data_IF_326538580805
#
_entry.id   IF_326538580805
#
_cell.length_a   1.000
_cell.length_b   1.000
_cell.length_c   1.000
_cell.angle_alpha   90.00
_cell.angle_beta   90.00
_cell.angle_gamma   90.00
#
_symmetry.space_group_name_H-M   'P 1'
#
loop_
_entity.id
_entity.type
_entity.pdbx_description
1 polymer ?
#
# COMPACT_ATOMS: atom_id res chain seq x y z
N UNK A 1 -27.57 -19.79 -32.26
CA UNK A 1 -27.25 -18.61 -32.59
C UNK A 1 -27.27 -17.42 -31.74
N UNK A 2 -26.40 -17.37 -30.97
CA UNK A 2 -26.67 -16.14 -30.00
C UNK A 2 -25.67 -16.04 -28.92
N UNK A 3 -24.52 -16.59 -29.01
CA UNK A 3 -22.98 -16.17 -28.29
C UNK A 3 -22.33 -15.56 -28.94
N UNK A 4 -21.64 -14.15 -29.52
CA UNK A 4 -20.43 -13.74 -30.00
C UNK A 4 -20.88 -12.49 -30.11
N UNK A 5 -20.70 -11.27 -29.29
CA UNK A 5 -21.02 -10.03 -29.54
C UNK A 5 -20.50 -9.34 -27.46
N UNK A 6 -18.95 -9.65 -27.05
CA UNK A 6 -18.69 -9.05 -25.57
C UNK A 6 -16.97 -9.09 -25.90
N UNK A 7 -16.31 -9.40 -26.99
CA UNK A 7 -14.85 -9.47 -26.91
C UNK A 7 -14.18 -8.30 -28.13
N UNK A 8 -14.61 -6.93 -27.72
CA UNK A 8 -14.19 -6.15 -28.88
C UNK A 8 -14.02 -4.74 -28.55
N UNK A 9 -14.04 -4.67 -27.22
CA UNK A 9 -13.81 -3.02 -26.97
C UNK A 9 -12.78 -2.87 -26.01
N UNK A 10 -11.42 -3.55 -26.07
CA UNK A 10 -10.36 -2.95 -24.89
C UNK A 10 -8.78 -3.23 -26.38
N UNK A 11 -8.46 -2.70 -27.06
CA UNK A 11 -7.50 -2.38 -27.64
C UNK A 11 -7.30 -0.72 -27.20
N UNK A 12 -7.25 -0.63 -26.31
CA UNK A 12 -6.11 0.71 -26.20
C UNK A 12 -4.57 0.60 -26.32
N UNK A 13 -4.30 0.94 -27.40
CA UNK A 13 -2.90 1.11 -27.50
C UNK A 13 -2.27 1.72 -26.52
N UNK A 14 -1.73 1.58 -25.05
CA UNK A 14 -0.91 1.95 -24.20
C UNK A 14 0.16 2.07 -24.98
N UNK A 15 1.09 2.93 -25.40
CA UNK A 15 2.63 3.18 -25.70
C UNK A 15 2.80 4.09 -24.99
N UNK A 16 2.95 3.65 -23.88
CA UNK A 16 3.71 4.40 -22.58
C UNK A 16 5.09 4.06 -22.47
N UNK A 17 5.86 4.95 -23.11
CA UNK A 17 7.33 4.83 -22.70
C UNK A 17 6.96 5.36 -21.58
N UNK A 18 8.32 4.46 -20.36
CA UNK A 18 8.88 4.34 -18.79
C UNK A 18 9.44 5.88 -19.67
N UNK A 19 8.19 7.00 -19.05
CA UNK A 19 9.78 8.65 -18.83
C UNK A 19 8.76 8.83 -18.51
N UNK A 20 9.14 9.78 -16.74
CA UNK A 20 8.66 10.80 -16.48
C UNK A 20 7.17 10.58 -16.19
N UNK A 21 6.44 10.08 -14.94
CA UNK A 21 5.18 10.14 -14.45
C UNK A 21 4.59 11.49 -14.84
N UNK A 22 3.98 11.87 -15.75
CA UNK A 22 3.72 13.18 -15.86
C UNK A 22 2.44 13.83 -15.00
N UNK A 23 2.85 14.66 -14.35
CA UNK A 23 2.28 15.16 -13.29
C UNK A 23 1.29 16.48 -13.72
N UNK A 24 0.55 16.51 -15.23
CA UNK A 24 -0.58 17.17 -15.66
C UNK A 24 -1.14 17.85 -14.42
N UNK A 25 -1.39 17.49 -13.71
CA UNK A 25 -2.28 18.21 -12.41
C UNK A 25 -1.54 18.90 -10.88
N UNK A 26 0.07 19.29 -11.44
CA UNK A 26 0.77 19.50 -10.64
C UNK A 26 0.37 21.22 -9.79
N UNK A 27 -0.13 21.80 -10.19
CA UNK A 27 -0.76 23.02 -9.75
C UNK A 27 -1.58 22.35 -8.78
N UNK A 28 -2.58 21.52 -8.97
CA UNK A 28 -3.89 21.13 -8.44
C UNK A 28 -3.59 20.61 -6.87
N UNK A 29 -2.17 19.48 -7.38
CA UNK A 29 -1.61 18.41 -6.25
C UNK A 29 -0.92 19.02 -5.59
N UNK A 30 -0.22 20.07 -5.90
CA UNK A 30 0.50 20.99 -4.78
C UNK A 30 -0.51 21.63 -3.82
N UNK A 31 -1.49 22.27 -4.65
CA UNK A 31 -2.44 22.98 -3.70
C UNK A 31 -2.83 22.13 -2.81
N UNK A 32 -3.57 21.05 -2.89
CA UNK A 32 -4.08 19.78 -2.23
C UNK A 32 -2.59 19.74 -1.16
N UNK A 33 -1.68 18.98 -1.53
CA UNK A 33 -0.38 19.01 -0.77
C UNK A 33 -0.52 19.97 0.59
N UNK A 34 -0.32 21.38 0.10
CA UNK A 34 -0.21 22.56 1.20
C UNK A 34 -1.43 21.93 2.42
N UNK A 35 -2.56 22.07 1.42
CA UNK A 35 -3.98 21.63 2.61
C UNK A 35 -3.72 20.45 3.36
N UNK A 36 -3.09 19.33 3.00
CA UNK A 36 -3.14 17.83 3.48
C UNK A 36 -1.86 18.50 4.78
N UNK A 37 -1.09 18.86 4.44
CA UNK A 37 0.26 19.96 5.50
C UNK A 37 -0.50 20.40 6.50
N UNK A 38 -0.71 21.57 5.89
CA UNK A 38 -1.86 22.65 6.98
C UNK A 38 -2.55 21.41 8.16
N UNK A 39 -3.34 21.09 7.57
CA UNK A 39 -4.27 19.65 8.43
C UNK A 39 -3.79 18.65 8.99
N UNK A 40 -2.91 18.44 8.70
CA UNK A 40 -1.62 17.35 9.26
C UNK A 40 -0.80 18.26 10.63
N UNK A 41 0.03 19.56 10.17
CA UNK A 41 0.43 20.13 11.66
C UNK A 41 -0.63 20.77 12.22
N UNK A 42 -1.86 20.86 11.98
CA UNK A 42 -2.89 21.78 13.12
C UNK A 42 -3.76 20.35 13.90
N UNK A 43 -3.91 19.52 13.18
CA UNK A 43 -4.28 18.31 13.51
C UNK A 43 -3.90 16.84 13.83
N UNK A 44 -3.82 16.41 12.89
CA UNK A 44 -3.20 14.75 13.00
C UNK A 44 -1.73 15.21 13.71
N UNK A 45 -0.78 15.53 13.62
CA UNK A 45 0.66 15.52 14.24
C UNK A 45 0.53 16.12 15.53
N UNK A 46 -0.21 16.80 15.77
CA UNK A 46 0.20 17.22 17.43
C UNK A 46 -0.94 15.76 18.64
N UNK A 47 -1.81 15.10 17.35
CA UNK A 47 -2.41 13.93 18.34
C UNK A 47 -1.45 12.90 18.34
N UNK A 48 -0.94 12.88 17.20
CA UNK A 48 0.07 11.95 17.08
C UNK A 48 0.97 11.50 18.02
N UNK A 49 1.87 13.22 18.32
CA UNK A 49 2.78 12.88 19.21
C UNK A 49 2.53 12.93 20.30
N UNK A 50 1.47 13.37 20.96
CA UNK A 50 0.43 12.99 22.21
C UNK A 50 -0.18 11.47 22.75
N UNK A 51 -0.22 10.81 21.34
CA UNK A 51 -0.07 8.97 21.33
C UNK A 51 0.82 8.41 21.40
N UNK A 52 2.47 9.23 20.99
CA UNK A 52 3.70 8.54 21.09
C UNK A 52 4.17 9.05 22.39
N UNK A 53 3.59 9.56 23.33
CA UNK A 53 4.23 10.38 24.40
C UNK A 53 3.46 9.48 25.47
N UNK A 54 2.51 8.90 25.50
CA UNK A 54 1.11 8.01 26.65
C UNK A 54 1.22 7.26 26.19
N UNK A 55 1.65 6.48 24.95
CA UNK A 55 1.13 4.98 24.88
C UNK A 55 2.45 4.20 24.92
N UNK A 56 3.09 3.20 25.64
CA UNK A 56 4.14 2.76 25.51
C UNK A 56 4.24 1.86 24.65
N UNK A 57 6.01 2.11 23.87
CA UNK A 57 6.11 1.14 22.55
C UNK A 57 5.56 -0.50 22.98
N UNK A 58 5.55 -1.07 23.48
CA UNK A 58 4.39 -2.37 23.37
C UNK A 58 3.46 -2.37 23.35
N UNK A 59 2.66 -1.40 23.70
CA UNK A 59 1.37 -1.44 23.12
C UNK A 59 1.19 -1.03 21.82
N UNK A 60 1.77 0.44 21.93
CA UNK A 60 1.91 0.45 19.93
C UNK A 60 2.28 -0.51 19.51
N UNK A 61 3.16 -1.30 19.40
CA UNK A 61 3.55 -2.80 18.84
C UNK A 61 2.44 -3.58 18.57
N UNK A 62 1.40 -3.81 19.76
CA UNK A 62 0.20 -3.97 19.54
C UNK A 62 -0.92 -3.91 18.38
N UNK A 63 -0.90 -2.48 19.26
CA UNK A 63 -1.60 -2.08 17.69
C UNK A 63 -1.47 -2.09 16.42
N UNK A 64 -0.20 -1.85 15.88
CA UNK A 64 0.17 -2.00 14.69
C UNK A 64 0.63 -3.45 13.71
N UNK A 65 0.73 -4.59 15.02
CA UNK A 65 0.05 -5.93 14.46
C UNK A 65 -1.32 -6.47 14.16
N UNK A 66 -2.15 -5.82 15.33
CA UNK A 66 -3.51 -5.61 14.86
C UNK A 66 -3.89 -5.54 13.65
N UNK A 67 -3.42 -4.09 13.08
CA UNK A 67 -3.77 -3.63 11.94
C UNK A 67 -2.95 -4.43 10.65
N UNK A 68 -2.00 -4.92 10.79
CA UNK A 68 -1.42 -5.75 10.05
C UNK A 68 -2.10 -7.15 9.63
N UNK A 69 -2.60 -7.45 10.62
CA UNK A 69 -3.63 -8.65 10.82
C UNK A 69 -4.35 -8.46 10.17
N UNK A 70 -5.29 -7.98 10.56
CA UNK A 70 -6.20 -7.36 9.55
C UNK A 70 -6.02 -7.11 8.24
N UNK A 71 -5.10 -6.43 7.87
CA UNK A 71 -4.61 -6.74 6.14
C UNK A 71 -3.92 -7.47 5.95
N UNK A 72 -4.12 -8.54 6.42
CA UNK A 72 -3.54 -9.60 5.63
C UNK A 72 -4.65 -10.75 4.95
N UNK A 73 -5.76 -10.05 5.08
CA UNK A 73 -7.47 -10.25 4.36
C UNK A 73 -6.95 -9.79 2.79
N UNK A 74 -6.96 -8.82 3.12
CA UNK A 74 -6.33 -7.94 1.57
C UNK A 74 -5.38 -8.36 0.82
N UNK A 75 -4.21 -8.91 1.78
CA UNK A 75 -3.20 -9.27 1.31
C UNK A 75 -3.39 -10.99 0.24
N UNK A 76 -3.57 -11.77 0.95
CA UNK A 76 -4.12 -13.11 0.87
C UNK A 76 -4.91 -13.24 -0.72
N UNK A 77 -6.09 -12.36 -0.66
CA UNK A 77 -6.94 -12.25 -1.80
C UNK A 77 -5.82 -12.19 -3.20
N UNK A 78 -5.42 -10.39 -2.78
CA UNK A 78 -4.47 -10.02 -3.84
C UNK A 78 -3.37 -11.16 -4.23
N UNK A 79 -2.92 -11.61 -3.64
CA UNK A 79 -1.87 -12.73 -4.18
C UNK A 79 -2.42 -13.72 -4.86
N UNK A 80 -3.94 -14.36 -4.56
CA UNK A 80 -4.50 -15.30 -4.88
C UNK A 80 -4.73 -14.72 -6.80
N UNK A 81 -5.27 -13.48 -6.37
CA UNK A 81 -5.67 -12.63 -7.74
C UNK A 81 -4.75 -12.31 -8.66
N UNK A 82 -3.50 -12.48 -8.32
CA UNK A 82 -2.22 -12.39 -9.31
C UNK A 82 -1.61 -13.51 -9.61
N UNK A 83 -2.06 -14.59 -9.40
CA UNK A 83 -1.71 -15.87 -9.87
C UNK A 83 -0.74 -16.85 -8.78
N UNK A 84 -0.23 -16.03 -7.35
CA UNK A 84 0.79 -16.44 -6.28
C UNK A 84 0.05 -17.89 -5.57
N UNK A 85 -0.48 -18.61 -5.73
CA UNK A 85 -1.20 -19.56 -4.44
C UNK A 85 -0.80 -19.63 -3.73
N UNK A 86 0.61 -20.18 -3.50
CA UNK A 86 1.89 -20.83 -2.60
C UNK A 86 1.49 -19.63 -1.56
N UNK A 87 1.95 -18.07 -1.79
CA UNK A 87 1.85 -17.17 -1.16
C UNK A 87 0.68 -16.25 -0.53
N UNK A 88 -0.43 -16.44 -1.27
CA UNK A 88 -1.80 -16.72 -0.71
C UNK A 88 -2.16 -17.75 0.21
N UNK A 89 -1.60 -19.03 0.06
CA UNK A 89 -1.61 -19.64 1.07
C UNK A 89 -1.44 -19.60 2.16
N UNK A 90 0.25 -18.61 2.38
CA UNK A 90 0.86 -18.72 3.38
C UNK A 90 0.24 -17.53 4.31
N UNK A 91 0.28 -16.18 3.65
CA UNK A 91 -0.95 -15.08 4.12
C UNK A 91 -1.97 -15.31 4.97
N UNK A 92 -2.53 -16.36 4.01
CA UNK A 92 -4.07 -16.86 4.85
C UNK A 92 -3.37 -17.82 6.49
N UNK A 93 -2.66 -18.92 5.71
CA UNK A 93 -2.47 -19.27 7.15
C UNK A 93 -1.61 -18.26 8.45
N UNK A 94 -0.85 -16.83 7.83
CA UNK A 94 -0.58 -15.57 9.10
C UNK A 94 -1.66 -15.39 9.66
N UNK A 95 -2.85 -14.81 9.20
CA UNK A 95 -4.05 -14.34 9.40
C UNK A 95 -4.51 -15.33 10.17
N UNK A 96 -4.62 -16.81 10.24
CA UNK A 96 -5.58 -17.62 10.74
C UNK A 96 -4.79 -18.23 12.01
N UNK A 97 -3.22 -17.79 12.15
CA UNK A 97 -2.41 -18.28 13.24
C UNK A 97 -2.66 -17.24 14.03
N UNK A 98 -1.92 -15.84 13.60
CA UNK A 98 -2.07 -14.80 14.61
C UNK A 98 -3.71 -14.20 14.81
N UNK A 99 -4.66 -14.77 14.22
CA UNK A 99 -5.78 -14.23 14.96
C UNK A 99 -6.55 -15.18 16.34
N UNK A 100 -6.40 -16.90 16.25
CA UNK A 100 -6.64 -17.29 16.85
C UNK A 100 -5.26 -17.68 18.49
N UNK A 101 -4.31 -18.31 17.91
CA UNK A 101 -3.22 -18.27 18.56
C UNK A 101 -2.34 -16.70 19.21
N UNK A 102 -2.46 -15.85 18.10
CA UNK A 102 -1.84 -14.31 18.42
C UNK A 102 -3.12 -13.37 18.87
N UNK A 103 -4.20 -13.98 19.47
CA UNK A 103 -4.93 -13.16 19.84
C UNK A 103 -5.49 -12.08 19.10
N UNK A 104 -6.32 -12.29 17.88
CA UNK A 104 -6.65 -11.09 16.87
C UNK A 104 -5.60 -10.06 16.43
N UNK A 105 -4.10 -11.20 16.30
CA UNK A 105 -3.21 -10.28 15.56
C UNK A 105 -2.25 -9.33 16.65
N UNK A 106 -2.33 -9.42 18.14
CA UNK A 106 -1.58 -8.52 18.88
C UNK A 106 -0.71 -8.82 19.05
N UNK A 107 -0.19 -10.63 18.70
CA UNK A 107 0.96 -11.25 18.64
C UNK A 107 1.10 -12.16 17.28
N UNK A 108 2.07 -11.19 16.91
CA UNK A 108 3.00 -11.96 15.37
C UNK A 108 3.12 -13.39 15.63
N UNK A 109 2.67 -14.33 15.86
CA UNK A 109 3.23 -16.00 16.22
C UNK A 109 3.80 -16.43 14.77
N UNK A 110 3.24 -16.46 13.71
CA UNK A 110 3.00 -17.08 12.28
C UNK A 110 4.46 -16.45 11.74
N UNK A 111 5.01 -15.46 12.23
CA UNK A 111 6.55 -14.97 11.37
C UNK A 111 7.47 -15.54 12.69
N UNK A 112 7.45 -16.12 13.83
CA UNK A 112 7.83 -17.19 14.67
C UNK A 112 8.15 -18.85 14.53
N UNK A 113 6.97 -18.90 13.71
CA UNK A 113 6.66 -20.35 12.81
C UNK A 113 7.31 -20.32 11.30
N UNK A 114 7.86 -19.09 11.21
CA UNK A 114 9.09 -18.76 9.50
C UNK A 114 8.07 -18.53 8.65
N UNK A 115 7.13 -17.88 8.66
CA UNK A 115 5.69 -17.57 7.54
C UNK A 115 6.08 -16.20 7.54
N UNK A 116 6.80 -15.64 6.75
CA UNK A 116 7.13 -14.06 6.17
C UNK A 116 6.03 -13.56 5.84
N UNK A 117 5.91 -12.01 6.30
CA UNK A 117 4.96 -11.31 5.81
C UNK A 117 4.57 -10.46 4.46
N UNK A 118 4.06 -10.37 3.99
CA UNK A 118 3.54 -9.82 2.60
C UNK A 118 2.63 -8.79 2.45
N UNK A 119 2.93 -7.39 1.76
CA UNK A 119 1.77 -6.58 1.78
C UNK A 119 1.37 -6.26 -0.04
N UNK A 120 0.07 -6.59 0.30
CA UNK A 120 -1.08 -6.65 -1.40
C UNK A 120 -1.72 -5.93 -0.97
N UNK A 121 -1.76 -4.60 -2.29
CA UNK A 121 -3.58 -4.47 -2.39
C UNK A 121 -4.06 -4.77 -4.17
N UNK A 122 -5.13 -4.31 -3.95
CA UNK A 122 -6.14 -4.45 -5.56
C UNK A 122 -5.28 -3.33 -6.59
N UNK A 123 -4.46 -2.54 -6.19
CA UNK A 123 -3.79 -1.33 -6.76
C UNK A 123 -2.68 -2.35 -7.82
N UNK A 124 -1.50 -3.17 -6.88
CA UNK A 124 -1.77 -4.04 -7.26
C UNK A 124 -1.43 -4.83 -8.07
N UNK A 125 -2.42 -5.24 -7.81
CA UNK A 125 -2.85 -6.73 -8.52
C UNK A 125 -3.43 -5.91 -10.14
N UNK A 126 -3.51 -5.11 -9.65
CA UNK A 126 -4.14 -4.20 -11.67
C UNK A 126 -2.89 -4.23 -12.37
N UNK A 127 -2.23 -3.24 -11.47
CA UNK A 127 -0.49 -3.43 -11.69
C UNK A 127 -0.16 -4.32 -12.80
N UNK A 128 0.05 -5.62 -11.65
CA UNK A 128 0.45 -7.21 -12.32
C UNK A 128 -0.31 -7.52 -13.62
N UNK A 129 -1.45 -7.05 -13.61
CA UNK A 129 -2.53 -6.96 -14.49
C UNK A 129 -2.09 -6.37 -16.05
N UNK A 130 -1.16 -4.93 -15.74
CA UNK A 130 -0.71 -4.10 -16.77
C UNK A 130 -1.52 -3.39 -16.86
N UNK A 131 -2.24 -2.95 -15.84
CA UNK A 131 -3.22 -1.65 -15.86
C UNK A 131 -2.01 -0.45 -15.96
N UNK A 132 -1.78 0.33 -16.40
CA UNK A 132 -0.98 0.98 -16.26
C UNK A 132 -0.67 2.18 -15.20
N UNK A 133 -0.29 2.58 -14.29
CA UNK A 133 -0.31 3.87 -13.22
C UNK A 133 -1.89 5.21 -13.29
N UNK A 134 -0.70 5.33 -14.27
CA UNK A 134 -1.65 6.83 -15.29
C UNK A 134 -0.99 8.06 -14.86
N UNK A 135 -2.24 8.98 -13.98
CA UNK A 135 -1.43 10.06 -13.70
C UNK A 135 -1.32 10.59 -11.85
N UNK A 136 -0.14 10.87 -11.95
CA UNK A 136 -0.51 11.12 -9.97
C UNK A 136 -1.32 12.29 -9.88
N UNK A 137 -1.98 11.85 -8.85
CA UNK A 137 -2.84 12.55 -7.96
C UNK A 137 -2.93 12.61 -6.28
N UNK A 138 -2.70 13.81 -5.86
CA UNK A 138 -2.70 14.24 -4.60
C UNK A 138 -4.22 14.14 -4.02
N UNK A 139 -4.85 13.43 -3.12
CA UNK A 139 -5.94 13.23 -2.86
C UNK A 139 -6.11 14.11 -1.90
N UNK A 140 -7.31 15.02 -1.38
CA UNK A 140 -7.30 15.84 0.03
C UNK A 140 -7.79 14.53 1.21
N UNK A 141 -7.01 14.58 2.15
CA UNK A 141 -6.85 14.11 3.41
C UNK A 141 -6.03 12.62 3.31
N UNK A 142 -6.66 11.98 2.10
CA UNK A 142 -5.78 10.81 1.92
C UNK A 142 -4.20 10.68 1.34
N UNK A 143 -4.03 12.11 0.72
CA UNK A 143 -2.48 11.64 0.30
C UNK A 143 -2.07 11.04 -1.46
N UNK A 144 -0.92 10.63 -1.26
CA UNK A 144 -0.60 10.57 -2.44
C UNK A 144 -1.25 9.37 -3.63
N UNK A 145 -1.81 9.17 -4.54
CA UNK A 145 -2.32 8.29 -5.30
C UNK A 145 -1.76 8.36 -6.69
N UNK A 146 -2.35 7.30 -7.67
CA UNK A 146 -2.39 7.44 -8.91
C UNK A 146 -3.93 7.03 -9.14
N UNK A 147 -4.03 7.15 -10.91
CA UNK A 147 -5.08 7.05 -11.71
C UNK A 147 -5.62 5.56 -11.70
N UNK A 148 -5.20 4.74 -11.19
CA UNK A 148 -4.98 3.34 -11.47
C UNK A 148 -4.93 2.68 -10.04
N UNK A 149 -5.00 3.12 -9.10
CA UNK A 149 -4.88 3.04 -7.30
C UNK A 149 -5.85 3.89 -6.79
N UNK A 150 -6.59 4.86 -7.12
CA UNK A 150 -7.85 5.52 -7.18
C UNK A 150 -9.19 5.04 -7.61
N UNK A 151 -8.87 3.95 -8.50
CA UNK A 151 -9.99 3.63 -8.98
C UNK A 151 -9.77 1.93 -8.40
N UNK A 152 -8.85 1.38 -7.68
CA UNK A 152 -8.58 0.13 -6.63
C UNK A 152 -9.39 0.48 -5.43
N UNK A 153 -9.56 1.56 -4.97
CA UNK A 153 -9.73 1.81 -3.75
C UNK A 153 -10.99 1.33 -3.13
N UNK A 154 -12.33 1.42 -3.75
CA UNK A 154 -13.61 0.53 -3.88
C UNK A 154 -13.44 -0.77 -3.10
N UNK A 155 -12.78 -1.30 -4.35
CA UNK A 155 -12.50 -2.94 -4.00
C UNK A 155 -11.70 -2.79 -2.77
N UNK A 156 -10.50 -2.59 -2.74
CA UNK A 156 -9.34 -2.69 -1.54
C UNK A 156 -10.62 -1.79 -0.27
N UNK A 157 -11.34 -1.08 -0.22
CA UNK A 157 -11.83 -1.32 0.73
C UNK A 157 -13.05 -1.80 1.41
N UNK A 158 -13.99 -2.84 -0.02
CA UNK A 158 -14.10 -3.80 0.39
C UNK A 158 -13.81 -5.11 0.84
N UNK A 159 -12.79 -5.23 0.54
CA UNK A 159 -11.34 -6.50 0.80
C UNK A 159 -10.84 -6.14 2.36
N UNK A 160 -10.80 -5.09 2.68
CA UNK A 160 -10.49 -5.08 3.90
C UNK A 160 -10.85 -5.56 5.25
N UNK A 161 -10.03 -5.63 6.11
CA UNK A 161 -10.56 -6.70 7.21
C UNK A 161 -11.67 -5.84 8.11
N UNK A 162 -11.77 -4.55 7.59
CA UNK A 162 -12.24 -3.57 8.40
C UNK A 162 -13.81 -3.82 7.96
N UNK A 163 -14.15 -4.14 6.80
CA UNK A 163 -15.58 -3.96 5.86
C UNK A 163 -16.25 -4.98 6.30
N UNK A 164 -15.81 -5.65 6.97
CA UNK A 164 -16.38 -7.12 7.55
C UNK A 164 -17.37 -6.75 9.09
N UNK A 165 -16.44 -5.52 9.57
CA UNK A 165 -17.31 -4.74 10.95
C UNK A 165 -18.38 -4.05 10.42
N UNK A 166 -19.89 -4.80 11.03
CA UNK A 166 -21.29 -3.91 10.97
C UNK A 166 -21.29 -3.03 11.37
N UNK A 167 -20.67 -2.54 12.55
CA UNK A 167 -21.07 -1.82 13.26
C UNK A 167 -20.12 -0.42 12.63
N UNK A 168 -20.80 1.18 12.38
CA UNK A 168 -20.19 1.95 11.56
C UNK A 168 -19.21 2.90 12.60
N UNK A 169 -19.44 2.84 14.19
CA UNK A 169 -18.81 3.37 14.71
C UNK A 169 -17.54 2.93 15.72
N UNK A 170 -17.50 1.76 15.04
CA UNK A 170 -16.11 0.94 15.73
C UNK A 170 -15.30 0.81 14.69
N UNK A 171 -15.96 0.12 13.25
CA UNK A 171 -15.36 0.97 12.31
C UNK A 171 -14.52 1.89 11.56
N UNK A 172 -14.96 3.21 12.04
CA UNK A 172 -14.61 4.29 11.84
C UNK A 172 -13.78 4.82 13.22
N UNK A 173 -13.80 4.21 14.22
CA UNK A 173 -13.01 4.51 15.32
C UNK A 173 -11.44 3.82 14.94
N UNK A 174 -11.86 2.42 14.27
CA UNK A 174 -10.55 1.78 14.21
C UNK A 174 -10.14 1.91 12.83
N UNK A 175 -10.52 2.65 11.93
CA UNK A 175 -9.77 3.78 11.04
C UNK A 175 -9.37 4.79 11.42
N UNK A 176 -9.61 5.65 12.52
CA UNK A 176 -8.94 7.07 13.09
C UNK A 176 -7.86 6.11 13.96
N UNK A 177 -7.79 5.28 14.58
CA UNK A 177 -6.41 4.43 15.39
C UNK A 177 -5.68 3.77 14.17
N UNK A 178 -6.04 3.27 13.34
CA UNK A 178 -5.04 3.26 12.28
C UNK A 178 -4.26 4.21 11.45
N UNK A 179 -4.75 5.04 11.29
CA UNK A 179 -4.06 6.28 10.61
C UNK A 179 -3.80 7.18 11.74
N UNK A 180 -3.93 7.19 12.69
CA UNK A 180 -3.55 7.70 14.05
C UNK A 180 -1.94 7.17 14.31
N UNK A 181 -1.96 5.97 14.43
CA UNK A 181 -0.65 4.94 14.68
C UNK A 181 0.08 5.37 13.13
N UNK A 182 -0.31 4.85 12.34
CA UNK A 182 0.45 5.06 11.07
C UNK A 182 1.31 6.11 10.75
N UNK A 183 0.69 7.47 11.41
CA UNK A 183 0.78 9.12 11.45
C UNK A 183 2.66 9.38 12.42
N UNK A 184 2.24 8.24 13.43
CA UNK A 184 2.73 8.17 14.75
C UNK A 184 3.65 7.98 14.34
N UNK A 185 4.08 6.67 13.86
CA UNK A 185 5.41 6.24 12.85
C UNK A 185 6.33 6.51 12.24
N UNK A 186 5.36 7.67 11.36
CA UNK A 186 5.89 8.31 10.16
C UNK A 186 6.51 9.76 10.92
N UNK A 187 6.39 9.93 12.14
CA UNK A 187 6.82 11.24 12.73
C UNK A 187 8.68 11.51 12.70
N UNK A 188 9.23 10.26 12.76
CA UNK A 188 10.69 10.26 12.91
C UNK A 188 11.41 9.94 11.34
N UNK A 189 10.52 10.05 9.92
CA UNK A 189 10.95 9.68 8.64
C UNK A 189 11.04 11.62 8.44
N UNK A 190 10.32 11.88 8.99
CA UNK A 190 10.34 13.79 9.04
C UNK A 190 11.68 14.73 8.44
N UNK A 191 12.38 14.01 9.36
CA UNK A 191 13.65 14.77 9.32
C UNK A 191 14.58 14.52 8.54
N UNK A 192 14.55 13.32 8.04
CA UNK A 192 14.97 12.48 6.67
C UNK A 192 14.79 13.44 5.49
N UNK A 193 13.57 14.01 5.45
CA UNK A 193 12.93 14.63 3.74
C UNK A 193 14.18 15.92 3.86
N UNK A 194 14.94 16.42 3.12
CA UNK A 194 15.36 17.37 2.43
C UNK A 194 14.88 17.89 1.07
N UNK A 195 15.14 19.34 1.03
CA UNK A 195 14.29 19.77 -0.16
C UNK A 195 12.96 19.94 0.08
N UNK A 196 12.29 20.31 -1.59
CA UNK A 196 11.16 20.53 -1.66
C UNK A 196 10.24 18.86 -1.40
N UNK A 197 9.36 19.48 -0.06
CA UNK A 197 8.65 17.86 0.16
C UNK A 197 7.26 17.42 -0.60
N UNK A 198 7.18 18.43 -1.69
CA UNK A 198 5.94 17.95 -2.82
C UNK A 198 6.76 17.00 -3.42
N UNK A 199 7.90 17.18 -4.26
CA UNK A 199 8.26 16.24 -5.01
C UNK A 199 8.72 15.09 -4.22
N UNK A 200 9.30 15.19 -2.80
CA UNK A 200 10.19 13.83 -2.58
C UNK A 200 9.03 13.06 -2.14
N UNK A 201 7.24 13.70 -1.62
CA UNK A 201 6.53 12.79 -1.75
C UNK A 201 6.16 11.87 -2.31
N UNK A 202 5.89 13.00 -3.64
CA UNK A 202 5.51 12.00 -5.24
C UNK A 202 6.07 11.41 -5.55
N UNK A 203 7.72 11.15 -5.42
CA UNK A 203 8.54 10.13 -6.12
C UNK A 203 9.07 9.15 -5.41
N UNK A 204 8.82 8.99 -3.97
CA UNK A 204 8.64 7.97 -2.77
C UNK A 204 7.34 7.27 -3.23
N UNK A 205 6.34 7.78 -3.05
CA UNK A 205 5.19 7.23 -3.62
C UNK A 205 5.04 6.40 -4.97
N UNK A 206 5.92 7.18 -5.93
CA UNK A 206 6.08 6.32 -7.29
C UNK A 206 7.35 5.57 -7.39
N UNK A 207 7.88 5.75 -6.67
CA UNK A 207 8.75 4.34 -6.53
C UNK A 207 8.65 2.84 -5.55
N UNK A 208 8.00 3.65 -4.56
CA UNK A 208 7.34 2.46 -3.72
C UNK A 208 6.63 1.25 -4.40
N UNK A 209 5.45 2.35 -5.38
CA UNK A 209 4.74 1.48 -5.92
C UNK A 209 5.43 1.00 -7.10
N UNK A 210 5.95 1.40 -7.66
CA UNK A 210 7.09 0.43 -8.65
C UNK A 210 7.43 -1.00 -8.45
N UNK A 211 7.92 -0.68 -6.77
CA UNK A 211 8.53 -1.48 -6.42
C UNK A 211 7.84 -2.72 -5.67
N UNK A 212 6.69 -1.98 -5.61
CA UNK A 212 5.78 -3.24 -4.51
C UNK A 212 4.96 -4.11 -6.29
N UNK A 213 4.55 -3.69 -7.22
CA UNK A 213 4.18 -4.29 -7.80
C UNK A 213 5.21 -5.13 -8.65
N UNK A 214 6.73 -4.90 -8.84
CA UNK A 214 7.58 -5.69 -8.98
C UNK A 214 8.12 -7.01 -8.33
N UNK A 215 7.36 -7.20 -6.83
CA UNK A 215 7.70 -7.88 -5.77
C UNK A 215 8.70 -7.60 -5.22
N UNK A 216 9.62 -6.51 -4.96
CA UNK A 216 11.29 -5.90 -4.81
C UNK A 216 11.75 -6.24 -5.83
N UNK A 217 11.83 -6.29 -7.23
CA UNK A 217 12.49 -7.05 -7.92
C UNK A 217 13.03 -5.03 -8.54
N UNK A 218 14.31 -4.64 -8.28
CA UNK A 218 14.32 -3.15 -9.15
C UNK A 218 14.99 -3.66 -10.31
N UNK A 219 14.80 -2.67 -11.33
CA UNK A 219 15.93 -2.44 -12.35
C UNK A 219 17.24 -2.64 -12.41
N UNK A 220 17.64 -2.50 -11.52
CA UNK A 220 19.43 -2.33 -11.13
C UNK A 220 19.53 -4.02 -10.49
N UNK A 221 19.06 -4.87 -9.81
CA UNK A 221 18.92 -6.16 -9.53
C UNK A 221 19.41 -7.04 -11.26
N UNK A 222 17.90 -6.59 -11.83
CA UNK A 222 17.95 -7.34 -13.52
C UNK A 222 19.00 -6.74 -13.71
N UNK A 223 19.68 -5.59 -13.91
CA UNK A 223 20.55 -4.89 -14.52
C UNK A 223 21.82 -5.81 -13.98
N UNK A 224 22.30 -6.36 -12.69
CA UNK A 224 23.24 -7.05 -12.47
C UNK A 224 22.83 -8.88 -12.52
N UNK A 225 21.95 -9.10 -12.64
CA UNK A 225 21.88 -10.71 -13.02
C UNK A 225 22.38 -10.78 -14.22
N UNK A 226 21.88 -9.63 -15.24
CA UNK A 226 22.20 -9.67 -16.72
C UNK A 226 23.78 -9.46 -16.63
N UNK A 227 24.42 -9.03 -15.57
CA UNK A 227 26.14 -8.50 -15.89
C UNK A 227 26.92 -9.83 -15.67
N UNK A 228 26.26 -10.64 -14.68
CA UNK A 228 26.87 -11.74 -13.55
C UNK A 228 26.05 -12.76 -15.01
N UNK A 229 25.16 -13.18 -16.02
CA UNK A 229 25.36 -14.00 -17.07
C UNK A 229 26.44 -13.35 -17.77
N UNK A 230 26.40 -12.08 -18.22
CA UNK A 230 27.26 -11.96 -19.40
C UNK A 230 28.95 -12.41 -18.57
N UNK A 231 29.17 -12.12 -18.05
CA UNK A 231 30.47 -12.63 -17.10
C UNK A 231 30.92 -14.11 -17.23
N UNK A 232 30.06 -14.89 -17.08
CA UNK A 232 30.24 -16.40 -16.44
C UNK A 232 30.40 -17.06 -17.99
N UNK A 233 29.96 -16.23 -18.99
CA UNK A 233 29.69 -16.94 -20.66
C UNK A 233 31.08 -17.08 -21.51
N UNK A 234 32.44 -16.24 -20.78
CA UNK A 234 33.57 -16.28 -21.09
C UNK A 234 34.57 -16.82 -20.26
#
# INVERSE_FOLDING_TARGET
MRKLLFLSLFSFNAYVLADDVQDPFEEINQVTFAVNEALDNAIAKPIAIVYGDITPPFIQNRVTRFFKNLAEIDTFINQALQGKPKLAFQDFGRFTINSTIGLFGLFDVATGMGLEAHEEDFGQTLGVWGVPCGTYIMLPVIGPSNARDLMSRPISSFLSGTFAMTDTDVRLALTALDALETRERYLDFEAIIQGDRYTFVKDAYIQSRDYEISDGESDEDDFLEDLDDFLIDD
#
